data_IF_500066896709
#
_entry.id   IF_500066896709
#
_cell.length_a   1.000
_cell.length_b   1.000
_cell.length_c   1.000
_cell.angle_alpha   90.00
_cell.angle_beta   90.00
_cell.angle_gamma   90.00
#
_symmetry.space_group_name_H-M   'P 1'
#
loop_
_entity.id
_entity.type
_entity.pdbx_description
1 polymer ?
#
# COMPACT_ATOMS: atom_id res chain seq x y z
N UNK A 1 -1.00 -12.21 -25.97
CA UNK A 1 -1.67 -11.71 -27.24
C UNK A 1 -1.55 -10.25 -27.05
N UNK A 2 -2.60 -9.36 -26.47
CA UNK A 2 -2.61 -7.74 -26.21
C UNK A 2 -1.29 -6.99 -25.71
N UNK A 3 -0.76 -7.53 -24.93
CA UNK A 3 0.35 -7.15 -24.34
C UNK A 3 1.35 -6.88 -25.31
N UNK A 4 1.90 -7.73 -26.05
CA UNK A 4 2.90 -7.60 -26.80
C UNK A 4 2.50 -6.74 -28.43
N UNK A 5 1.57 -6.46 -28.69
CA UNK A 5 0.71 -5.76 -30.08
C UNK A 5 0.48 -4.33 -28.92
N UNK A 6 0.56 -4.04 -27.75
CA UNK A 6 0.61 -2.40 -27.41
C UNK A 6 2.13 -2.13 -26.94
N UNK A 7 2.86 -2.75 -26.84
CA UNK A 7 4.39 -2.40 -26.72
C UNK A 7 4.33 -2.45 -28.54
N UNK A 8 4.67 -3.10 -29.26
CA UNK A 8 4.48 -2.89 -30.52
C UNK A 8 4.17 -1.67 -31.16
N UNK A 9 2.83 -1.10 -30.75
CA UNK A 9 2.17 0.42 -31.31
C UNK A 9 2.93 1.45 -30.41
N UNK A 10 3.47 0.83 -29.40
CA UNK A 10 4.11 2.32 -28.30
C UNK A 10 5.25 2.30 -28.97
N UNK A 11 6.10 1.67 -29.11
CA UNK A 11 7.63 1.41 -29.95
C UNK A 11 7.17 2.06 -31.41
N UNK A 12 6.37 1.57 -32.13
CA UNK A 12 6.09 2.80 -33.32
C UNK A 12 5.47 3.84 -33.16
N UNK A 13 4.90 4.07 -31.90
CA UNK A 13 4.48 5.81 -32.08
C UNK A 13 5.05 6.61 -31.75
N UNK A 14 6.35 5.76 -30.87
CA UNK A 14 7.78 6.71 -30.09
C UNK A 14 8.74 6.99 -31.41
N UNK A 15 8.76 5.75 -32.26
CA UNK A 15 9.81 5.80 -33.41
C UNK A 15 9.69 7.46 -34.64
N UNK A 16 8.19 7.12 -34.34
CA UNK A 16 7.87 8.42 -35.26
C UNK A 16 8.17 9.93 -34.62
N UNK A 17 8.42 10.19 -33.23
CA UNK A 17 8.52 11.82 -32.38
C UNK A 17 9.80 11.18 -31.33
N UNK A 18 10.90 11.05 -32.31
CA UNK A 18 12.20 11.29 -31.60
C UNK A 18 12.29 12.45 -30.52
N UNK A 19 12.75 12.38 -29.24
CA UNK A 19 12.56 13.30 -28.26
C UNK A 19 11.27 13.14 -27.58
N UNK A 20 10.83 12.85 -27.89
CA UNK A 20 9.11 13.02 -26.67
C UNK A 20 9.41 13.18 -25.52
N UNK A 21 10.11 12.94 -24.26
CA UNK A 21 10.30 12.69 -23.08
C UNK A 21 8.43 12.49 -22.14
N UNK A 22 7.73 13.51 -22.78
CA UNK A 22 5.99 13.46 -22.65
C UNK A 22 5.61 12.23 -22.71
N UNK A 23 5.50 11.81 -23.99
CA UNK A 23 5.11 10.36 -24.67
C UNK A 23 5.94 9.29 -23.80
N UNK A 24 7.30 8.82 -23.47
CA UNK A 24 7.83 8.38 -22.75
C UNK A 24 7.60 8.12 -21.47
N UNK A 25 7.30 9.10 -20.63
CA UNK A 25 7.04 9.58 -19.40
C UNK A 25 5.20 8.86 -19.22
N UNK A 26 4.84 8.86 -20.05
CA UNK A 26 3.31 8.21 -20.01
C UNK A 26 3.09 7.11 -20.03
N UNK A 27 3.82 6.51 -20.89
CA UNK A 27 3.98 4.95 -21.39
C UNK A 27 4.72 4.41 -19.83
N UNK A 28 5.59 4.69 -19.88
CA UNK A 28 6.18 4.49 -18.29
C UNK A 28 5.31 4.29 -17.43
N UNK A 29 4.48 5.12 -17.15
CA UNK A 29 3.39 5.30 -16.16
C UNK A 29 2.21 4.15 -16.34
N UNK A 30 1.90 3.94 -17.20
CA UNK A 30 1.11 2.98 -18.24
C UNK A 30 1.30 1.80 -17.56
N UNK A 31 2.74 1.26 -17.71
CA UNK A 31 3.56 -0.06 -17.66
C UNK A 31 3.62 -0.33 -16.02
N UNK A 32 4.12 0.66 -15.34
CA UNK A 32 3.78 0.55 -14.25
C UNK A 32 2.69 0.40 -13.26
N UNK A 33 1.66 0.88 -13.80
CA UNK A 33 0.48 0.89 -12.98
C UNK A 33 -0.40 0.03 -13.63
N UNK A 34 -0.10 -0.78 -14.73
CA UNK A 34 -0.14 -2.46 -15.25
C UNK A 34 0.52 -3.49 -14.53
N UNK A 35 1.79 -3.33 -13.82
CA UNK A 35 2.42 -3.61 -13.19
C UNK A 35 1.61 -4.40 -11.82
N UNK A 36 1.52 -2.93 -11.22
CA UNK A 36 0.76 -2.95 -10.08
C UNK A 36 -0.23 -3.71 -10.12
N UNK A 37 -1.10 -3.43 -10.73
CA UNK A 37 -2.65 -4.02 -10.91
C UNK A 37 -2.74 -5.97 -11.31
N UNK A 38 -1.29 -6.23 -11.75
CA UNK A 38 -0.91 -7.76 -11.78
C UNK A 38 -0.93 -8.19 -10.57
N UNK A 39 -0.05 -7.50 -9.43
CA UNK A 39 0.44 -7.77 -8.16
C UNK A 39 -0.63 -7.61 -7.30
N UNK A 40 -2.05 -6.98 -7.76
CA UNK A 40 -2.50 -6.93 -6.06
C UNK A 40 -3.40 -7.87 -6.05
N UNK A 41 -3.62 -8.96 -6.55
CA UNK A 41 -4.32 -10.04 -6.29
C UNK A 41 -3.21 -11.08 -5.46
N UNK A 42 -1.77 -10.72 -5.49
CA UNK A 42 -1.01 -11.33 -4.87
C UNK A 42 -0.74 -10.84 -3.44
N UNK A 43 -0.47 -9.56 -3.21
CA UNK A 43 -0.09 -8.97 -2.49
C UNK A 43 -1.37 -8.69 -1.03
N UNK A 44 -2.66 -8.47 -1.47
CA UNK A 44 -4.05 -8.75 -0.88
C UNK A 44 -4.26 -9.79 -0.07
N UNK A 45 -3.48 -11.70 -0.81
CA UNK A 45 -3.72 -12.89 0.04
C UNK A 45 -2.81 -13.12 1.28
N UNK A 46 -3.13 -12.52 2.06
CA UNK A 46 -2.64 -12.46 3.23
C UNK A 46 -2.61 -14.13 4.01
N UNK A 47 -3.59 -14.85 3.66
CA UNK A 47 -3.72 -16.18 4.03
C UNK A 47 -2.72 -17.17 4.55
N UNK A 48 -1.58 -17.00 3.58
CA UNK A 48 -0.35 -17.65 3.21
C UNK A 48 0.96 -17.03 3.97
N UNK A 49 0.63 -16.06 4.82
CA UNK A 49 1.24 -15.77 6.03
C UNK A 49 1.35 -16.84 7.05
N UNK A 50 2.70 -16.63 7.39
CA UNK A 50 2.90 -17.67 9.07
C UNK A 50 1.96 -17.54 10.19
N UNK A 51 1.60 -18.07 11.29
CA UNK A 51 1.04 -17.43 12.19
C UNK A 51 1.85 -16.18 13.54
N UNK A 52 3.26 -17.08 13.31
CA UNK A 52 4.17 -15.70 13.86
C UNK A 52 4.82 -14.80 13.30
N UNK A 53 3.74 -14.45 11.71
CA UNK A 53 3.65 -13.33 11.14
C UNK A 53 2.93 -12.76 11.95
N UNK A 54 2.01 -13.03 11.44
CA UNK A 54 0.13 -12.74 11.65
C UNK A 54 -0.04 -12.18 12.99
N UNK A 55 0.80 -12.84 14.13
CA UNK A 55 1.10 -12.22 15.64
C UNK A 55 2.01 -10.97 16.04
N UNK A 56 3.16 -10.79 15.04
CA UNK A 56 4.25 -9.75 14.67
C UNK A 56 3.62 -8.50 14.48
N UNK A 57 2.51 -8.60 13.24
CA UNK A 57 1.61 -7.71 12.80
C UNK A 57 0.11 -7.18 13.44
N UNK A 58 -0.19 -8.40 14.59
CA UNK A 58 -1.84 -8.23 15.41
C UNK A 58 -2.46 -8.07 14.41
N UNK A 59 -2.68 -9.02 13.02
CA UNK A 59 -3.35 -8.94 12.24
C UNK A 59 -4.66 -9.51 12.34
N UNK A 60 -5.13 -10.40 13.39
CA UNK A 60 -6.23 -11.27 14.00
C UNK A 60 -6.66 -10.73 15.45
N UNK A 61 -5.76 -9.49 16.20
CA UNK A 61 -6.21 -9.18 17.21
C UNK A 61 -6.57 -7.89 17.33
N UNK A 62 -7.90 -7.47 17.68
CA UNK A 62 -8.10 -5.36 18.05
C UNK A 62 -7.58 -5.33 19.28
N UNK A 63 -7.00 -3.75 18.77
CA UNK A 63 -7.37 -2.89 17.76
C UNK A 63 -6.37 -2.83 16.31
N UNK A 64 -5.48 -3.63 16.21
CA UNK A 64 -4.33 -3.68 15.24
C UNK A 64 -4.76 -4.37 13.84
N UNK A 65 -5.59 -5.08 14.04
CA UNK A 65 -5.85 -5.97 12.98
C UNK A 65 -5.74 -5.32 11.50
N UNK A 66 -6.63 -4.16 11.50
CA UNK A 66 -6.62 -3.40 10.02
C UNK A 66 -5.48 -2.50 9.93
N UNK A 67 -4.75 -2.14 10.56
CA UNK A 67 -3.93 -1.36 10.33
C UNK A 67 -2.53 -2.46 10.14
N UNK A 68 -2.26 -3.54 10.63
CA UNK A 68 -1.45 -5.00 10.84
C UNK A 68 -1.68 -5.42 9.28
N UNK A 69 -3.39 -5.53 8.76
CA UNK A 69 -3.13 -5.98 7.44
C UNK A 69 -2.61 -5.34 6.58
N UNK A 70 -3.10 -3.95 6.54
CA UNK A 70 -2.17 -2.51 5.65
C UNK A 70 -0.70 -2.59 5.84
N UNK A 71 -0.32 -2.75 6.88
CA UNK A 71 1.32 -2.86 7.19
C UNK A 71 1.84 -4.05 5.85
N UNK A 72 1.36 -5.24 6.15
CA UNK A 72 1.94 -6.57 5.47
C UNK A 72 1.24 -6.67 4.09
N UNK A 73 0.59 -5.84 3.85
CA UNK A 73 0.71 -5.78 2.51
C UNK A 73 1.07 -4.91 1.65
N UNK A 74 1.52 -4.23 2.98
CA UNK A 74 2.98 -2.51 2.16
C UNK A 74 3.98 -3.41 1.99
N UNK A 75 4.66 -4.13 3.12
CA UNK A 75 5.85 -5.40 3.06
C UNK A 75 5.43 -6.08 1.66
N UNK A 76 4.62 -6.47 1.75
CA UNK A 76 4.89 -7.60 0.13
C UNK A 76 4.99 -6.47 -1.31
N UNK A 77 4.01 -5.47 -1.05
CA UNK A 77 4.00 -4.62 -2.34
C UNK A 77 5.82 -3.95 -2.21
N UNK A 78 6.44 -3.91 -1.49
CA UNK A 78 8.11 -3.37 -1.25
C UNK A 78 8.98 -4.65 -1.83
N UNK A 79 7.99 -6.07 -1.45
CA UNK A 79 9.13 -7.07 -1.93
C UNK A 79 8.43 -7.05 -3.61
N UNK A 80 7.66 -6.93 -4.04
CA UNK A 80 7.52 -6.80 -5.70
C UNK A 80 7.79 -6.22 -6.05
N UNK A 81 8.86 -4.55 -5.85
CA UNK A 81 9.09 -3.61 -6.54
C UNK A 81 8.59 -2.67 -6.13
N UNK A 82 7.59 -2.36 -5.43
CA UNK A 82 6.61 -0.82 -5.25
C UNK A 82 7.70 0.05 -4.75
N UNK A 83 8.11 1.28 -5.24
CA UNK A 83 9.46 1.99 -5.14
C UNK A 83 8.63 2.82 -3.94
N UNK A 84 7.32 3.07 -3.66
CA UNK A 84 7.10 3.80 -2.82
C UNK A 84 5.39 3.53 -2.20
N UNK A 85 5.72 3.30 -1.27
CA UNK A 85 4.19 2.82 -0.30
C UNK A 85 3.82 3.90 0.85
N UNK A 86 3.05 4.49 0.77
CA UNK A 86 2.01 5.70 2.40
C UNK A 86 0.91 4.68 2.54
N UNK A 87 0.76 4.48 3.54
CA UNK A 87 0.18 3.79 4.94
C UNK A 87 -0.38 5.14 5.73
N UNK A 88 -2.03 5.21 5.75
CA UNK A 88 -2.55 5.90 6.32
C UNK A 88 -3.39 5.40 8.08
N UNK A 89 -3.01 5.63 8.98
CA UNK A 89 -4.17 5.47 10.17
C UNK A 89 -4.56 6.64 10.78
N UNK A 90 -6.08 6.67 11.01
CA UNK A 90 -6.66 7.26 11.42
C UNK A 90 -8.36 7.00 11.08
N UNK A 91 -9.27 7.94 11.04
CA UNK A 91 -10.57 7.40 10.90
C UNK A 91 -11.08 8.67 9.75
N UNK A 92 -12.50 8.70 9.52
CA UNK A 92 -13.39 9.97 8.98
C UNK A 92 -13.57 11.29 10.23
N UNK A 93 -13.04 12.51 9.52
CA UNK A 93 -13.40 13.83 10.19
C UNK A 93 -15.54 13.27 10.60
N UNK A 94 -15.34 13.72 11.42
CA UNK A 94 -16.72 14.21 12.25
C UNK A 94 -16.84 13.90 13.49
N UNK A 95 -18.16 13.88 13.96
CA UNK A 95 -18.48 13.91 15.39
C UNK A 95 -19.39 12.74 15.39
N UNK A 96 -19.01 11.91 16.80
CA UNK A 96 -17.31 12.45 17.55
C UNK A 96 -16.38 11.86 16.84
N UNK A 97 -15.19 12.76 17.32
CA UNK A 97 -14.02 12.41 16.20
C UNK A 97 -13.45 11.27 16.63
N UNK A 98 -13.03 10.22 15.50
CA UNK A 98 -12.70 8.99 16.08
C UNK A 98 -11.38 8.87 14.93
N UNK A 99 -10.64 9.91 14.90
CA UNK A 99 -9.08 9.84 14.42
C UNK A 99 -8.04 10.55 15.35
N UNK A 100 -6.79 10.58 14.86
CA UNK A 100 -5.83 11.62 15.19
C UNK A 100 -6.16 13.22 15.77
N UNK A 101 -7.20 13.54 15.28
CA UNK A 101 -8.64 14.92 15.71
C UNK A 101 -9.01 14.89 16.82
N UNK A 102 -7.91 15.29 17.96
CA UNK A 102 -8.33 14.73 19.24
C UNK A 102 -8.87 15.87 20.33
N UNK A 103 -9.38 16.86 19.26
CA UNK A 103 -9.80 18.34 20.08
C UNK A 103 -11.14 17.82 21.25
N UNK A 104 -12.03 16.59 21.52
CA UNK A 104 -12.99 16.58 22.55
C UNK A 104 -12.44 15.90 23.26
N UNK A 105 -11.76 14.80 23.23
CA UNK A 105 -10.96 13.81 24.55
C UNK A 105 -9.57 13.20 23.79
N UNK A 106 -8.48 14.00 24.03
CA UNK A 106 -7.32 13.63 23.52
C UNK A 106 -6.42 12.26 23.93
N UNK A 107 -6.65 12.05 25.66
CA UNK A 107 -6.35 10.93 26.25
C UNK A 107 -6.99 9.57 25.46
N UNK A 108 -8.39 9.45 25.31
CA UNK A 108 -9.25 8.56 24.34
C UNK A 108 -9.36 8.60 23.09
N UNK A 109 -8.64 9.28 22.32
CA UNK A 109 -8.68 9.36 20.67
C UNK A 109 -6.68 8.69 20.19
N UNK A 110 -5.78 9.54 21.36
CA UNK A 110 -4.72 9.13 21.09
C UNK A 110 -4.43 7.60 21.70
N UNK A 111 -5.00 7.81 22.47
CA UNK A 111 -5.16 5.72 23.60
C UNK A 111 -5.50 5.41 22.65
N UNK A 112 -6.59 5.41 21.40
CA UNK A 112 -6.94 4.48 20.83
C UNK A 112 -6.03 4.37 19.80
N UNK A 113 -6.05 5.37 18.96
CA UNK A 113 -4.90 5.60 17.78
C UNK A 113 -3.66 4.92 17.74
N UNK A 114 -3.46 5.25 18.79
CA UNK A 114 -2.04 4.56 19.22
C UNK A 114 -1.90 3.29 19.44
N UNK A 115 -2.81 2.43 20.00
CA UNK A 115 -3.16 1.18 20.24
C UNK A 115 -3.19 0.20 19.07
N UNK A 116 -3.82 1.06 18.18
CA UNK A 116 -4.31 0.95 16.88
C UNK A 116 -2.54 0.28 15.72
N UNK A 117 -2.05 1.34 15.95
CA UNK A 117 -0.90 1.58 14.99
C UNK A 117 0.52 0.68 15.96
N UNK A 118 0.78 0.72 16.82
CA UNK A 118 2.00 0.42 17.36
C UNK A 118 2.77 -0.65 17.50
N UNK A 119 2.21 -1.81 17.70
CA UNK A 119 2.36 -3.05 17.27
C UNK A 119 2.50 -3.53 15.86
N UNK A 120 1.61 -3.05 14.91
CA UNK A 120 1.74 -3.22 13.69
C UNK A 120 3.19 -2.67 12.46
N UNK A 121 3.57 -0.88 13.15
CA UNK A 121 4.21 -0.45 12.51
C UNK A 121 5.67 -1.13 13.25
N UNK A 122 5.97 -1.31 14.30
CA UNK A 122 6.81 -2.17 14.94
C UNK A 122 7.33 -3.78 13.72
N UNK A 123 6.30 -4.10 13.68
CA UNK A 123 6.42 -5.12 13.06
C UNK A 123 6.72 -4.87 11.30
N UNK A 124 6.11 -3.75 11.08
CA UNK A 124 6.50 -3.76 9.58
C UNK A 124 8.39 -2.51 9.70
N UNK A 125 8.79 -2.05 10.82
CA UNK A 125 10.24 -1.16 11.18
C UNK A 125 10.96 -2.37 10.86
N UNK A 126 10.62 -4.03 11.78
CA UNK A 126 11.71 -4.93 11.54
C UNK A 126 11.53 -5.61 10.54
N UNK A 127 10.93 -5.55 9.80
CA UNK A 127 11.01 -6.37 8.50
C UNK A 127 11.90 -5.41 7.19
N UNK A 128 11.69 -4.66 7.33
CA UNK A 128 12.93 -3.56 6.47
C UNK A 128 13.99 -3.17 6.87
#
# INVERSE_FOLDING_TARGET
ASRDLLSRLNAQHLSLREGDDLLNARIRSYQLAERMQAVVPLVCDLTKESVQTHAMYGTEDEPTREFGRSCLMARRMLEKGVRFVQLFSGGAFGSPRINWDGHEDMMRNHGREAARIDLPLAGLLKDL
#
